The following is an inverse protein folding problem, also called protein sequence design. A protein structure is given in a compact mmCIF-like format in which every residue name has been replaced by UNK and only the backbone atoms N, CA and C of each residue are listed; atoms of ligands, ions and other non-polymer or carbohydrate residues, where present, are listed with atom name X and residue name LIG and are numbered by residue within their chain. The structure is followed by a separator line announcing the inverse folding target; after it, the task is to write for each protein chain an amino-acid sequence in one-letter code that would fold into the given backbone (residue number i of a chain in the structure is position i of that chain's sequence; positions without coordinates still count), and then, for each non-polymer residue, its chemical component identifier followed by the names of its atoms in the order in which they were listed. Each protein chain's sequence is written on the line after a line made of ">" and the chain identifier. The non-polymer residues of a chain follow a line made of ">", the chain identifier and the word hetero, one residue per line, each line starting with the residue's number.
data_IF_279512110080
#
_entry.id   IF_279512110080
#
_cell.length_a   1.000
_cell.length_b   1.000
_cell.length_c   1.000
_cell.angle_alpha   90.00
_cell.angle_beta   90.00
_cell.angle_gamma   90.00
#
_symmetry.space_group_name_H-M   'P 1'
#
loop_
_entity.id
_entity.type
_entity.pdbx_description
1 polymer ?
#
# COMPACT_ATOMS: atom_id res chain seq x y z
N UNK A 1 12.82 -7.72 0.63
CA UNK A 1 13.39 -8.80 -0.29
C UNK A 1 14.53 -9.08 -0.43
N UNK A 2 14.79 -10.50 -1.10
CA UNK A 2 16.34 -10.91 -1.09
C UNK A 2 17.05 -11.08 -2.45
N UNK A 3 15.52 -10.61 -3.40
CA UNK A 3 16.17 -10.28 -4.94
C UNK A 3 15.29 -9.28 -5.28
N UNK A 4 15.69 -9.00 -6.89
CA UNK A 4 14.91 -7.61 -7.35
C UNK A 4 13.32 -8.23 -7.53
N UNK A 5 12.40 -7.31 -6.94
CA UNK A 5 11.29 -7.06 -7.16
C UNK A 5 10.46 -6.38 -7.62
N UNK A 6 12.00 -5.27 -8.55
CA UNK A 6 11.41 -4.44 -9.64
C UNK A 6 10.99 -2.97 -9.22
N UNK A 7 10.82 -2.44 -10.47
CA UNK A 7 10.25 -1.35 -9.77
C UNK A 7 9.71 -0.56 -10.72
N UNK A 8 9.03 1.08 -10.20
CA UNK A 8 8.10 1.92 -10.98
C UNK A 8 9.38 3.19 -11.52
N UNK A 9 8.79 3.91 -12.50
CA UNK A 9 9.32 4.65 -13.27
C UNK A 9 8.54 6.05 -12.63
N UNK A 10 9.28 7.03 -12.14
CA UNK A 10 8.32 8.09 -11.64
C UNK A 10 9.28 9.62 -12.45
N UNK A 11 8.47 10.03 -13.89
CA UNK A 11 9.62 11.13 -14.08
C UNK A 11 10.65 10.72 -14.51
N UNK A 12 10.57 10.07 -15.56
CA UNK A 12 12.09 8.98 -15.56
C UNK A 12 13.27 7.94 -14.66
N UNK A 13 12.83 8.49 -13.90
CA UNK A 13 13.52 8.08 -12.25
C UNK A 13 13.06 6.45 -11.63
N UNK A 14 13.69 5.43 -11.64
CA UNK A 14 13.41 4.57 -11.11
C UNK A 14 13.41 4.44 -9.58
N UNK A 15 12.29 3.48 -8.94
CA UNK A 15 12.22 3.45 -7.59
C UNK A 15 12.50 1.90 -7.47
N UNK A 16 12.85 1.13 -6.90
CA UNK A 16 13.22 -0.34 -6.48
C UNK A 16 11.87 -0.57 -5.30
N UNK A 17 10.88 -1.40 -5.28
CA UNK A 17 10.41 -1.49 -4.62
C UNK A 17 11.61 -2.34 -3.60
N UNK A 18 10.87 -1.89 -2.00
CA UNK A 18 11.08 -2.21 -0.86
C UNK A 18 10.63 -2.97 0.50
N UNK A 19 9.67 -2.47 -0.09
CA UNK A 19 8.44 -3.04 1.17
C UNK A 19 6.80 -3.25 0.74
N UNK A 20 6.12 -3.89 1.48
CA UNK A 20 4.79 -3.90 1.41
C UNK A 20 4.00 -3.81 2.91
N UNK A 21 3.38 -2.96 3.44
CA UNK A 21 2.72 -2.65 4.75
C UNK A 21 1.60 -2.17 4.92
N UNK A 22 0.85 -3.18 5.33
CA UNK A 22 -0.70 -2.86 5.52
C UNK A 22 -1.40 -1.92 6.91
N UNK A 23 -2.37 -1.47 6.42
CA UNK A 23 -3.00 -0.45 7.29
C UNK A 23 -4.20 -0.95 7.56
N UNK A 24 -4.58 -1.13 8.81
CA UNK A 24 -6.39 -1.12 8.86
C UNK A 24 -6.47 -0.06 10.32
N UNK A 25 -7.77 1.20 10.19
CA UNK A 25 -8.46 1.39 8.73
C UNK A 25 -7.36 2.19 7.84
N UNK A 26 -7.71 2.70 6.63
CA UNK A 26 -7.12 3.14 5.59
C UNK A 26 -6.79 4.62 6.48
N UNK A 27 -5.09 4.48 5.97
CA UNK A 27 -5.40 5.95 6.96
C UNK A 27 -5.07 7.57 5.73
N UNK A 28 -4.88 6.81 4.41
CA UNK A 28 -6.12 8.25 3.51
C UNK A 28 -7.81 7.37 3.58
N UNK A 29 -8.01 9.04 3.18
CA UNK A 29 -9.79 9.40 3.02
C UNK A 29 -9.92 9.66 1.68
N UNK A 30 -10.77 9.24 0.67
CA UNK A 30 -10.76 10.17 -0.27
C UNK A 30 -12.91 10.49 -0.25
N UNK A 31 -12.79 12.27 -0.65
CA UNK A 31 -14.09 12.54 -0.09
C UNK A 31 -14.69 12.17 1.28
N UNK A 32 -14.00 12.42 2.01
CA UNK A 32 -14.43 11.79 3.40
C UNK A 32 -14.53 10.94 3.74
N UNK A 33 -14.70 9.41 2.53
CA UNK A 33 -14.50 7.80 2.84
C UNK A 33 -13.13 7.32 3.02
N UNK A 34 -13.18 6.56 4.81
CA UNK A 34 -11.96 5.64 4.79
C UNK A 34 -12.38 4.38 4.37
N UNK A 35 -11.58 3.76 4.15
CA UNK A 35 -12.10 2.05 3.88
C UNK A 35 -11.24 1.40 4.86
N UNK A 36 -11.73 -0.03 4.62
CA UNK A 36 -11.16 -1.13 5.50
C UNK A 36 -9.85 -1.29 5.74
N UNK A 37 -9.17 -1.15 4.59
CA UNK A 37 -7.69 -1.67 4.87
C UNK A 37 -6.67 -0.63 3.45
N UNK A 38 -5.49 -0.71 3.72
CA UNK A 38 -4.68 -0.13 2.99
C UNK A 38 -3.18 -0.38 2.78
N UNK A 39 -2.69 -1.22 1.27
CA UNK A 39 -1.30 -1.54 1.77
C UNK A 39 -0.69 -0.16 1.11
N UNK A 40 0.41 0.02 1.34
CA UNK A 40 1.74 0.81 1.36
C UNK A 40 2.64 -0.10 0.51
N UNK A 41 3.18 -0.06 -0.79
CA UNK A 41 4.02 -0.61 -1.76
C UNK A 41 5.40 0.75 -1.31
N UNK A 42 5.97 0.39 -0.47
CA UNK A 42 7.19 1.35 -0.49
C UNK A 42 8.58 1.53 -1.10
N UNK A 43 8.91 2.42 -2.16
CA UNK A 43 9.49 2.33 -3.08
C UNK A 43 10.95 3.32 -2.60
N UNK A 44 12.17 2.72 -3.36
CA UNK A 44 13.67 4.17 -3.03
C UNK A 44 14.21 3.67 -4.35
N UNK A 45 14.59 5.51 -4.47
CA UNK A 45 15.60 5.64 -5.89
C UNK A 45 17.05 5.16 -5.45
N UNK A 46 17.81 5.27 -6.38
CA UNK A 46 19.27 4.87 -6.26
C UNK A 46 19.92 6.08 -5.26
N UNK A 47 19.11 7.08 -5.32
CA UNK A 47 19.21 8.66 -4.53
C UNK A 47 18.93 8.47 -2.98
N UNK A 48 18.19 7.67 -2.94
CA UNK A 48 17.37 7.82 -1.40
C UNK A 48 15.82 8.26 -1.08
N UNK A 49 15.84 8.46 -2.54
CA UNK A 49 14.53 9.23 -2.96
C UNK A 49 12.74 8.20 -2.28
N UNK A 50 12.21 8.71 -1.84
CA UNK A 50 10.82 7.66 -1.49
C UNK A 50 9.94 7.87 -2.39
N UNK A 51 9.11 6.83 -2.64
CA UNK A 51 7.49 7.09 -3.19
C UNK A 51 7.05 5.59 -3.36
N UNK A 52 5.66 5.60 -2.98
CA UNK A 52 4.57 5.15 -2.05
C UNK A 52 3.49 4.84 -2.97
N UNK A 53 2.83 3.84 -3.53
CA UNK A 53 1.78 3.46 -3.97
C UNK A 53 1.05 2.91 -2.77
N UNK A 54 0.07 3.45 -2.84
CA UNK A 54 -1.51 3.53 -1.78
C UNK A 54 -2.29 2.25 -2.67
N UNK A 55 -2.58 1.09 -2.08
CA UNK A 55 -4.03 0.61 -2.75
C UNK A 55 -5.19 0.66 -1.58
N UNK A 56 -6.36 0.88 -1.96
CA UNK A 56 -7.64 0.68 -1.15
C UNK A 56 -8.15 -0.53 -0.78
N UNK A 57 -8.67 -1.31 -0.05
CA UNK A 57 -9.41 -2.05 0.22
C UNK A 57 -10.80 -1.80 1.01
N UNK A 58 -11.90 -2.87 0.63
CA UNK A 58 -13.03 -2.82 1.50
C UNK A 58 -13.16 -4.28 1.65
N UNK A 59 -13.86 -4.83 2.59
CA UNK A 59 -14.55 -5.79 3.10
C UNK A 59 -15.38 -6.43 1.51
N UNK A 60 -15.01 -7.84 1.38
CA UNK A 60 -15.82 -8.37 0.01
C UNK A 60 -15.18 -9.37 -0.25
N UNK A 61 -15.09 -9.91 -1.82
CA UNK A 61 -14.46 -10.99 -1.91
C UNK A 61 -12.94 -11.07 -1.10
N UNK A 62 -12.70 -12.64 -1.03
CA UNK A 62 -11.64 -12.94 -1.32
C UNK A 62 -10.14 -12.11 -1.93
N UNK A 63 -9.11 -11.15 -1.75
CA UNK A 63 -8.13 -11.30 -2.38
C UNK A 63 -6.92 -12.18 -3.12
N UNK A 64 -6.74 -12.86 -3.75
CA UNK A 64 -5.89 -13.78 -4.67
C UNK A 64 -4.43 -13.53 -4.50
N UNK A 65 -4.19 -12.57 -4.06
CA UNK A 65 -2.72 -12.21 -3.33
C UNK A 65 -2.29 -12.20 -1.98
N UNK A 66 -3.28 -11.65 -1.46
CA UNK A 66 -3.48 -12.22 -0.42
C UNK A 66 -3.52 -13.69 0.15
N UNK A 67 -4.12 -14.52 -0.22
CA UNK A 67 -3.92 -15.80 -0.21
C UNK A 67 -3.22 -16.62 -0.02
N UNK A 68 -2.15 -15.89 -1.34
CA UNK A 68 -0.88 -16.86 -1.29
C UNK A 68 -0.16 -16.59 0.10
N UNK A 69 -0.63 -15.58 1.05
CA UNK A 69 0.26 -15.07 1.89
C UNK A 69 -0.26 -15.21 3.08
N UNK A 70 -1.79 -16.42 3.18
CA UNK A 70 -2.18 -16.57 4.23
C UNK A 70 -1.24 -17.23 5.02
N UNK A 71 -0.90 -18.55 4.17
CA UNK A 71 0.03 -20.04 5.54
C UNK A 71 0.93 -19.16 5.92
N UNK A 72 1.55 -18.09 5.72
CA UNK A 72 2.76 -17.53 6.15
C UNK A 72 2.20 -16.21 7.10
N UNK A 73 1.23 -15.67 7.06
CA UNK A 73 0.04 -14.89 8.14
C UNK A 73 -0.22 -15.30 9.24
N UNK A 74 -0.27 -16.85 9.00
CA UNK A 74 -0.79 -17.68 10.15
C UNK A 74 0.40 -18.22 10.92
N UNK A 75 1.58 -18.57 10.45
CA UNK A 75 2.45 -18.93 11.35
C UNK A 75 2.58 -17.72 12.37
N UNK A 76 2.55 -16.58 11.31
CA UNK A 76 3.42 -15.18 12.01
C UNK A 76 2.36 -14.64 13.07
N UNK A 77 0.97 -14.84 13.18
CA UNK A 77 -0.25 -14.62 13.91
C UNK A 77 0.17 -14.77 15.52
N UNK A 78 -0.12 -13.90 16.28
CA UNK A 78 0.01 -14.59 17.78
C UNK A 78 0.97 -14.43 17.75
N UNK A 79 2.04 -14.11 17.55
CA UNK A 79 4.05 -14.10 17.81
C UNK A 79 4.40 -12.79 17.79
N UNK A 80 5.24 -12.49 18.90
CA UNK A 80 5.95 -11.54 18.73
C UNK A 80 7.40 -11.51 18.09
N UNK A 81 7.86 -10.83 17.35
CA UNK A 81 9.26 -10.60 16.39
C UNK A 81 9.17 -11.66 15.36
N UNK A 82 8.19 -12.46 15.05
CA UNK A 82 8.57 -12.84 14.11
C UNK A 82 8.70 -12.71 12.49
N UNK A 83 9.59 -13.79 11.79
CA UNK A 83 9.67 -13.58 10.55
C UNK A 83 9.73 -14.68 10.13
N UNK A 84 9.13 -14.32 8.54
CA UNK A 84 8.99 -16.03 7.87
C UNK A 84 9.28 -15.66 6.66
N UNK A 85 9.96 -16.40 6.18
CA UNK A 85 10.48 -16.40 4.84
C UNK A 85 9.47 -16.77 3.79
N UNK A 86 9.36 -16.21 2.73
CA UNK A 86 8.15 -16.22 2.01
C UNK A 86 9.12 -16.52 0.83
N UNK A 87 8.33 -17.92 -0.55
CA UNK A 87 9.14 -17.99 -1.69
C UNK A 87 8.90 -16.75 -2.57
N UNK A 88 8.97 -17.23 -3.51
CA UNK A 88 8.80 -15.68 -4.69
C UNK A 88 7.27 -15.84 -5.14
N UNK A 89 6.98 -13.80 -4.90
CA UNK A 89 5.93 -13.43 -5.18
C UNK A 89 6.02 -12.45 -5.93
N UNK A 90 5.02 -12.04 -6.90
CA UNK A 90 4.71 -11.35 -7.84
C UNK A 90 4.14 -9.80 -7.12
N UNK A 91 4.80 -9.00 -6.89
CA UNK A 91 4.52 -7.47 -6.53
C UNK A 91 3.53 -7.03 -7.20
N UNK A 92 3.43 -7.27 -8.21
CA UNK A 92 2.04 -6.78 -9.09
C UNK A 92 0.66 -7.29 -9.00
N UNK A 93 0.68 -8.60 -8.31
CA UNK A 93 -0.39 -9.09 -7.63
C UNK A 93 -0.98 -8.47 -6.67
N UNK A 94 -0.51 -7.64 -5.59
CA UNK A 94 -0.90 -6.89 -4.63
C UNK A 94 -1.03 -5.82 -4.98
N UNK A 95 -0.27 -5.15 -6.15
CA UNK A 95 -0.92 -3.55 -6.87
C UNK A 95 -2.14 -3.98 -7.33
N UNK A 96 -2.36 -4.52 -7.97
CA UNK A 96 -3.07 -4.85 -9.46
C UNK A 96 -3.77 -4.19 -10.46
N UNK A 97 -4.52 -3.33 -11.19
CA UNK A 97 -4.66 -2.86 -12.35
C UNK A 97 -5.04 -1.28 -11.79
N UNK A 98 -4.05 -0.88 -12.00
CA UNK A 98 -3.91 0.74 -11.58
C UNK A 98 -4.12 1.93 -12.92
N UNK A 99 -5.49 2.15 -13.80
CA UNK A 99 -5.24 3.17 -14.67
C UNK A 99 -5.53 4.75 -13.90
N UNK A 100 -5.81 4.44 -12.93
CA UNK A 100 -6.81 6.29 -12.17
C UNK A 100 -5.87 6.60 -10.72
N UNK A 101 -5.31 7.46 -11.08
CA UNK A 101 -5.15 7.45 -9.60
C UNK A 101 -4.47 8.74 -8.74
N UNK A 102 -4.37 8.95 -7.93
CA UNK A 102 -4.23 10.70 -7.21
C UNK A 102 -2.58 10.57 -6.97
N UNK A 103 -2.05 11.87 -7.18
CA UNK A 103 -0.67 12.12 -6.98
C UNK A 103 -0.39 13.27 -6.01
N UNK A 104 0.67 13.25 -5.28
CA UNK A 104 1.35 14.25 -4.29
C UNK A 104 2.47 13.97 -3.69
N UNK A 105 3.03 15.29 -3.55
CA UNK A 105 4.09 14.90 -2.32
C UNK A 105 3.71 15.16 -0.88
N UNK A 106 4.35 14.26 0.18
CA UNK A 106 4.07 14.19 1.47
C UNK A 106 5.32 13.31 2.32
N UNK A 107 4.45 12.93 3.32
CA UNK A 107 5.63 12.63 4.29
C UNK A 107 5.36 10.74 4.35
N UNK A 108 6.57 9.88 5.25
CA UNK A 108 6.07 8.81 5.63
C UNK A 108 5.25 8.86 6.34
N UNK A 109 4.44 7.29 6.79
CA UNK A 109 2.95 7.71 7.42
C UNK A 109 3.42 7.19 9.34
N UNK A 110 4.49 6.29 9.12
CA UNK A 110 5.60 5.95 10.18
C UNK A 110 6.55 7.03 10.48
N UNK A 111 6.99 6.77 11.68
CA UNK A 111 8.52 7.72 12.26
C UNK A 111 9.50 6.85 11.15
N UNK A 112 10.46 7.97 11.04
CA UNK A 112 10.51 9.25 11.65
C UNK A 112 9.57 10.43 10.61
N UNK A 113 8.92 9.90 10.04
CA UNK A 113 7.76 10.57 9.26
C UNK A 113 8.29 11.68 8.31
N UNK A 114 9.64 11.27 7.69
CA UNK A 114 10.56 11.86 6.79
C UNK A 114 9.45 12.75 5.30
N UNK A 115 9.87 13.87 4.94
CA UNK A 115 9.07 14.27 4.02
C UNK A 115 9.54 14.22 2.66
N UNK A 116 8.85 14.73 1.77
CA UNK A 116 9.66 14.84 0.48
C UNK A 116 9.09 13.38 -0.41
N UNK A 117 8.24 12.26 0.11
CA UNK A 117 7.80 11.29 -0.51
C UNK A 117 6.70 11.20 -1.44
N UNK A 118 6.69 11.07 -2.81
CA UNK A 118 6.19 10.61 -3.73
C UNK A 118 4.84 9.54 -3.33
N UNK A 119 3.82 10.14 -2.96
CA UNK A 119 2.54 9.20 -3.02
C UNK A 119 1.60 8.93 -4.51
N UNK A 120 1.49 7.86 -4.56
CA UNK A 120 0.61 7.41 -5.79
C UNK A 120 -0.76 6.41 -5.19
N UNK A 121 -1.84 7.43 -4.95
CA UNK A 121 -2.83 6.58 -4.58
C UNK A 121 -4.16 6.36 -6.08
N UNK A 122 -3.90 4.56 -5.92
CA UNK A 122 -4.79 4.33 -6.94
C UNK A 122 -6.29 4.35 -6.34
N UNK A 123 -6.73 4.49 -7.37
CA UNK A 123 -8.42 4.84 -6.88
C UNK A 123 -9.25 3.75 -7.38
N UNK A 124 -8.80 2.49 -7.99
CA UNK A 124 -10.01 1.48 -7.58
C UNK A 124 -9.11 0.65 -6.46
N UNK A 125 -10.74 0.63 -5.72
CA UNK A 125 -10.57 -0.10 -4.60
C UNK A 125 -10.70 -1.82 -4.97
N UNK A 126 -9.84 -2.61 -4.22
CA UNK A 126 -10.14 -3.54 -4.38
C UNK A 126 -10.95 -3.86 -3.00
N UNK A 127 -10.84 -5.88 -3.06
CA UNK A 127 -11.71 -6.69 -2.18
C UNK A 127 -10.96 -7.42 -1.23
N UNK A 128 -11.26 -7.42 0.20
CA UNK A 128 -10.51 -8.19 1.18
C UNK A 128 -11.39 -8.86 1.98
N UNK A 129 -11.51 -10.18 1.86
CA UNK A 129 -12.44 -11.11 3.00
C UNK A 129 -12.56 -10.79 4.30
N UNK A 130 -13.18 -10.75 5.46
CA UNK A 130 -13.06 -10.83 6.90
C UNK A 130 -12.01 -11.53 7.65
N UNK A 131 -11.69 -12.62 7.28
CA UNK A 131 -10.47 -13.79 7.47
C UNK A 131 -9.39 -12.96 7.30
N UNK A 132 -8.97 -12.72 6.18
CA UNK A 132 -7.90 -11.91 5.72
C UNK A 132 -7.30 -10.76 6.26
N UNK A 133 -8.61 -9.71 6.35
CA UNK A 133 -8.35 -8.50 7.16
C UNK A 133 -7.96 -9.17 9.05
N UNK A 134 -8.47 -10.38 9.39
CA UNK A 134 -8.17 -10.84 10.81
C UNK A 134 -6.72 -10.70 10.67
N UNK A 135 -6.31 -12.21 9.68
CA UNK A 135 -5.19 -12.33 9.73
C UNK A 135 -4.06 -11.63 10.23
N UNK A 136 -4.35 -10.51 9.09
CA UNK A 136 -3.48 -9.19 9.21
C UNK A 136 -3.58 -8.69 10.10
N UNK A 137 -4.40 -8.47 11.03
CA UNK A 137 -4.84 -7.44 12.24
C UNK A 137 -3.95 -8.24 13.45
N UNK A 138 -4.24 -9.26 13.19
CA UNK A 138 -3.48 -10.23 14.44
C UNK A 138 -1.68 -10.46 14.29
N UNK A 139 -1.56 -10.11 12.88
CA UNK A 139 0.14 -10.23 12.80
C UNK A 139 0.45 -8.83 13.21
N UNK A 140 0.19 -7.69 13.17
CA UNK A 140 0.62 -6.20 14.10
C UNK A 140 0.33 -6.37 15.72
N UNK A 141 1.41 -7.27 16.18
CA UNK A 141 1.85 -7.15 17.49
C UNK A 141 2.66 -6.60 18.05
N UNK A 142 1.84 -4.64 18.21
CA UNK A 142 1.67 -3.44 18.57
C UNK A 142 1.07 -2.89 19.81
N UNK A 143 0.14 -4.02 20.27
CA UNK A 143 -0.87 -3.28 21.03
C UNK A 143 -2.13 -2.46 20.43
N UNK A 144 -2.00 -1.94 19.27
CA UNK A 144 -2.51 -1.16 18.52
C UNK A 144 -4.00 -1.77 18.29
N UNK A 145 -5.30 -1.50 18.26
CA UNK A 145 -6.08 -2.25 17.42
C UNK A 145 -6.38 -1.34 16.19
N UNK A 146 -5.28 -0.57 16.05
CA UNK A 146 -5.39 0.16 14.27
C UNK A 146 -4.12 1.11 14.39
N UNK A 147 -3.43 0.42 13.32
CA UNK A 147 -1.88 0.56 12.79
C UNK A 147 -2.39 2.27 11.71
N UNK A 148 -3.36 2.42 11.83
CA UNK A 148 -3.82 3.82 10.71
C UNK A 148 -3.20 5.15 11.07
N UNK A 149 -2.41 5.81 11.09
CA UNK A 149 -1.74 7.52 11.39
C UNK A 149 -3.04 7.91 10.84
N UNK A 150 -3.65 9.05 12.15
CA UNK A 150 -4.41 10.15 12.10
C UNK A 150 -4.34 11.03 10.90
N UNK A 151 -5.39 11.74 9.64
CA UNK A 151 -5.36 12.46 9.02
C UNK A 151 -4.81 13.75 9.26
N UNK A 152 -3.71 14.31 8.31
CA UNK A 152 -2.89 15.11 8.10
C UNK A 152 -3.47 16.74 7.85
N UNK A 153 -3.89 17.62 7.64
CA UNK A 153 -3.67 18.90 7.26
C UNK A 153 -3.36 18.63 5.72
N UNK A 154 -4.13 19.29 5.29
CA UNK A 154 -3.81 19.33 3.60
C UNK A 154 -2.87 20.61 3.28
N UNK A 155 -3.07 21.53 4.13
CA UNK A 155 -2.05 22.54 3.85
C UNK A 155 -2.24 23.13 2.36
N UNK A 156 -0.82 23.62 2.17
CA UNK A 156 -0.93 23.93 0.33
C UNK A 156 -0.47 22.70 -0.83
N UNK A 157 -0.63 21.43 -0.25
CA UNK A 157 0.02 20.98 -1.40
C UNK A 157 -1.11 20.71 -2.59
N UNK A 158 -0.48 20.56 -3.73
CA UNK A 158 -1.30 19.82 -4.50
C UNK A 158 -1.52 18.44 -4.75
N UNK A 159 -2.40 18.21 -4.85
CA UNK A 159 -3.15 16.60 -5.48
C UNK A 159 -3.31 16.66 -7.08
N UNK A 160 -3.18 16.02 -7.68
CA UNK A 160 -2.97 16.18 -9.08
C UNK A 160 -4.28 14.31 -9.26
N UNK A 161 -4.71 14.54 -10.21
CA UNK A 161 -5.30 13.23 -10.53
C UNK A 161 -4.81 12.71 -11.67
N UNK A 162 -4.49 11.47 -12.45
CA UNK A 162 -3.74 11.13 -13.20
C UNK A 162 -5.34 10.22 -13.93
N UNK A 163 -5.41 10.02 -15.26
CA UNK A 163 -6.87 9.56 -15.79
C UNK A 163 -6.06 9.42 -17.11
N UNK A 164 -6.31 8.04 -17.50
CA UNK A 164 -6.00 7.53 -19.00
C UNK A 164 -6.77 8.56 -20.25
N UNK A 165 -6.54 8.48 -21.14
CA UNK A 165 -7.22 9.01 -22.15
C UNK A 165 -8.00 8.04 -22.88
N UNK A 166 -9.40 7.86 -22.66
CA UNK A 166 -10.27 7.33 -23.71
C UNK A 166 -10.33 7.15 -24.87
N UNK A 167 -9.21 6.56 -25.73
CA UNK A 167 -9.55 6.19 -27.19
C UNK A 167 -10.96 5.69 -27.59
N UNK A 168 -11.42 6.86 -27.91
CA UNK A 168 -12.93 6.38 -28.41
C UNK A 168 -12.34 5.51 -29.20
N UNK A 169 -13.15 4.11 -29.13
CA UNK A 169 -13.26 2.92 -30.00
C UNK A 169 -14.22 3.25 -31.00
N UNK A 170 -14.04 3.76 -32.23
CA UNK A 170 -14.86 3.82 -33.06
C UNK A 170 -15.05 2.55 -34.20
#
# INVERSE_FOLDING_TARGET
>A
FESDAGSVSIGGTPYFLRQLQWHSPTEHSVNGRRYDMELHMFHESAQGKAAVIGVFYEIGAHDAFLHKLEPYLEMIADRKDREEKMGMMDPRGARGKASVYYSYVGSLTTPPCSEGVIWTIVKRVRTVSRHQLELLREAVHDDMEKNARPRQEVNSRDISMFRPFEQNRH
#
